data_IF_857867992466
#
_entry.id   IF_857867992466
#
_cell.length_a   1.000
_cell.length_b   1.000
_cell.length_c   1.000
_cell.angle_alpha   90.00
_cell.angle_beta   90.00
_cell.angle_gamma   90.00
#
_symmetry.space_group_name_H-M   'P 1'
#
loop_
_entity.id
_entity.type
_entity.pdbx_description
1 polymer ?
#
# COMPACT_ATOMS: atom_id res chain seq x y z
N UNK A 1 24.67 -4.91 -3.87
CA UNK A 1 24.19 -3.79 -3.17
C UNK A 1 23.80 -4.02 -1.80
N UNK A 2 23.96 -2.90 -1.10
CA UNK A 2 23.74 -3.17 0.66
C UNK A 2 22.10 -2.89 0.46
N UNK A 3 21.14 -3.10 0.74
CA UNK A 3 20.18 -3.02 0.92
C UNK A 3 19.31 -2.10 2.11
N UNK A 4 19.27 -0.96 1.89
CA UNK A 4 18.89 0.12 3.45
C UNK A 4 17.87 -0.83 4.51
N UNK A 5 17.75 -0.61 6.01
CA UNK A 5 16.92 -0.63 6.28
C UNK A 5 15.69 -0.95 5.56
N UNK A 6 15.16 0.91 5.29
CA UNK A 6 13.55 1.09 4.49
C UNK A 6 13.26 -0.21 3.64
N UNK A 7 14.75 -0.25 2.51
CA UNK A 7 13.91 -1.42 1.42
C UNK A 7 14.31 -2.57 2.18
N UNK A 8 13.90 -3.19 3.17
CA UNK A 8 13.64 -4.71 3.29
C UNK A 8 12.53 -4.37 4.24
N UNK A 9 11.86 -3.14 4.71
CA UNK A 9 10.75 -2.76 5.30
C UNK A 9 9.78 -3.11 4.42
N UNK A 10 10.19 -1.80 3.01
CA UNK A 10 9.22 -2.25 1.89
C UNK A 10 8.50 -3.60 1.36
N UNK A 11 9.76 -4.77 1.35
CA UNK A 11 9.70 -5.63 0.26
C UNK A 11 8.80 -6.55 1.80
N UNK A 12 9.25 -6.25 2.79
CA UNK A 12 8.08 -7.08 3.56
C UNK A 12 6.88 -6.55 4.13
N UNK A 13 6.64 -5.34 3.78
CA UNK A 13 5.00 -4.95 3.83
C UNK A 13 4.32 -5.21 2.72
N UNK A 14 4.84 -5.10 1.54
CA UNK A 14 4.91 -5.49 -0.38
C UNK A 14 4.52 -7.51 -0.06
N UNK A 15 5.10 -8.49 0.45
CA UNK A 15 4.92 -9.48 0.76
C UNK A 15 3.78 -10.08 1.47
N UNK A 16 3.85 -9.43 2.50
CA UNK A 16 2.31 -9.38 3.42
C UNK A 16 1.32 -8.71 3.28
N UNK A 17 1.64 -7.59 2.44
CA UNK A 17 0.14 -7.41 1.64
C UNK A 17 -0.35 -8.08 0.79
N UNK A 18 0.67 -8.40 -0.19
CA UNK A 18 0.09 -9.47 -1.66
C UNK A 18 -0.40 -10.83 -0.76
N UNK A 19 -0.15 -11.26 0.12
CA UNK A 19 -1.10 -12.52 0.82
C UNK A 19 -1.93 -11.96 0.99
N UNK A 20 -1.95 -10.99 2.14
CA UNK A 20 -3.48 -10.16 2.80
C UNK A 20 -4.62 -10.11 1.21
N UNK A 21 -4.34 -9.08 0.22
CA UNK A 21 -5.03 -8.97 -0.40
C UNK A 21 -5.12 -10.04 -1.41
N UNK A 22 -4.54 -10.73 -1.90
CA UNK A 22 -4.73 -12.30 -2.12
C UNK A 22 -6.30 -12.77 -1.52
N UNK A 23 -5.73 -12.89 -0.34
CA UNK A 23 -6.90 -13.72 0.62
C UNK A 23 -8.39 -12.60 0.36
N UNK A 24 -8.35 -11.46 0.00
CA UNK A 24 -9.40 -10.54 0.13
C UNK A 24 -9.87 -10.25 -1.72
N UNK A 25 -8.86 -10.45 -2.42
CA UNK A 25 -8.89 -10.32 -3.81
C UNK A 25 -9.91 -11.23 -4.72
N UNK A 26 -10.57 -11.99 -3.93
CA UNK A 26 -11.92 -12.69 -4.87
C UNK A 26 -13.20 -11.75 -4.33
N UNK A 27 -12.89 -10.36 -3.59
CA UNK A 27 -13.49 -9.20 -3.93
C UNK A 27 -14.66 -8.94 -4.92
N UNK A 28 -14.18 -9.82 -6.13
CA UNK A 28 -14.75 -9.47 -7.41
C UNK A 28 -14.43 -10.63 -8.40
N UNK A 29 -15.02 -11.52 -8.82
CA UNK A 29 -14.74 -12.36 -10.39
C UNK A 29 -14.40 -11.14 -11.37
N UNK A 30 -13.11 -12.68 -11.61
CA UNK A 30 -12.23 -11.35 -12.96
C UNK A 30 -11.74 -10.25 -12.79
N UNK A 31 -11.22 -10.04 -11.67
CA UNK A 31 -10.48 -8.80 -10.97
C UNK A 31 -9.15 -9.56 -11.20
N UNK A 32 -8.09 -9.07 -11.04
CA UNK A 32 -6.71 -9.46 -10.61
C UNK A 32 -6.00 -8.02 -10.00
N UNK A 33 -5.67 -8.34 -9.06
CA UNK A 33 -5.27 -7.37 -7.93
C UNK A 33 -4.16 -7.91 -6.98
N UNK A 34 -2.62 -6.95 -7.98
CA UNK A 34 -1.14 -7.20 -7.50
C UNK A 34 -0.49 -6.15 -6.94
N UNK A 35 -0.20 -6.13 -5.44
CA UNK A 35 0.85 -5.14 -5.13
C UNK A 35 2.09 -4.94 -5.77
N UNK A 36 2.02 -4.08 -7.26
CA UNK A 36 3.37 -3.86 -7.44
C UNK A 36 4.60 -3.25 -6.78
N UNK A 37 4.97 -2.11 -6.19
CA UNK A 37 5.22 -1.17 -5.19
C UNK A 37 5.37 -0.87 -3.41
N UNK A 38 5.86 -1.15 -2.64
CA UNK A 38 5.27 -0.05 -1.29
C UNK A 38 6.62 0.92 -1.22
N UNK A 39 6.26 2.24 -0.82
CA UNK A 39 7.31 2.79 -0.43
C UNK A 39 6.59 3.68 0.97
N UNK A 40 7.63 3.26 1.70
CA UNK A 40 7.45 3.80 2.86
C UNK A 40 8.37 4.79 3.75
N UNK A 41 7.58 6.20 4.43
CA UNK A 41 8.45 6.96 5.02
C UNK A 41 10.08 7.12 5.30
N UNK A 42 10.84 7.64 5.71
CA UNK A 42 12.07 7.63 6.33
C UNK A 42 11.85 7.01 7.76
N UNK A 43 10.68 8.05 8.56
CA UNK A 43 10.01 8.06 9.75
C UNK A 43 9.11 7.13 10.27
N UNK A 44 8.87 6.25 9.20
CA UNK A 44 7.88 4.73 9.25
C UNK A 44 6.60 5.10 9.96
N UNK A 45 6.05 6.29 9.42
CA UNK A 45 4.95 6.79 9.61
C UNK A 45 3.47 6.77 8.73
N UNK A 46 4.10 5.77 7.39
CA UNK A 46 3.47 6.59 6.58
C UNK A 46 4.06 5.37 5.75
N UNK A 47 3.04 4.48 4.48
CA UNK A 47 3.48 3.75 3.39
C UNK A 47 2.61 3.67 1.85
N UNK A 48 3.45 4.35 1.31
CA UNK A 48 2.46 4.01 -0.03
C UNK A 48 2.37 2.56 -0.77
N UNK A 49 0.81 2.18 -0.87
CA UNK A 49 1.01 0.70 -1.62
C UNK A 49 0.62 0.91 -3.24
N UNK A 50 1.38 0.68 -3.96
CA UNK A 50 1.28 0.82 -5.32
C UNK A 50 0.77 -0.48 -6.05
N UNK A 51 -0.66 -0.79 -6.52
CA UNK A 51 -1.21 -2.07 -6.96
C UNK A 51 -1.73 -2.07 -8.51
N UNK A 52 -1.52 -2.87 -9.27
CA UNK A 52 -1.85 -3.37 -10.24
C UNK A 52 -2.91 -3.74 -10.53
N UNK A 53 -4.33 -3.87 -11.59
CA UNK A 53 -5.69 -4.30 -11.68
C UNK A 53 -5.72 -4.29 -12.95
N UNK A 54 -6.00 -5.77 -13.47
CA UNK A 54 -6.75 -6.29 -14.49
C UNK A 54 -7.83 -6.75 -14.42
N UNK A 55 -8.92 -6.62 -15.59
CA UNK A 55 -8.94 -5.50 -16.76
C UNK A 55 -8.63 -4.07 -15.75
N UNK A 56 -8.17 -3.23 -16.74
CA UNK A 56 -7.50 -1.84 -16.46
C UNK A 56 -9.20 -1.33 -16.11
N UNK A 57 -10.11 -1.27 -16.63
CA UNK A 57 -11.72 -0.76 -16.57
C UNK A 57 -12.18 -0.90 -15.02
N UNK A 58 -11.82 -1.86 -14.54
CA UNK A 58 -12.00 -2.01 -13.07
C UNK A 58 -10.93 -1.42 -11.85
N UNK A 59 -10.04 -0.44 -12.55
CA UNK A 59 -8.94 -0.22 -11.39
C UNK A 59 -9.38 1.11 -10.87
N UNK A 60 -10.69 1.69 -10.76
CA UNK A 60 -10.84 3.06 -9.85
C UNK A 60 -11.53 2.10 -8.39
N UNK A 61 -12.52 1.52 -8.89
CA UNK A 61 -13.71 0.43 -8.39
C UNK A 61 -12.62 -0.50 -7.10
N UNK A 62 -11.48 -0.86 -7.61
CA UNK A 62 -11.12 -1.73 -7.11
C UNK A 62 -10.40 -0.90 -5.94
N UNK A 63 -9.54 0.11 -6.13
CA UNK A 63 -9.18 0.93 -5.38
C UNK A 63 -10.05 1.59 -4.56
N UNK A 64 -11.60 2.06 -4.91
CA UNK A 64 -12.45 2.60 -3.72
C UNK A 64 -12.47 1.66 -3.06
N UNK A 65 -12.81 0.49 -3.32
CA UNK A 65 -13.10 -0.90 -2.40
C UNK A 65 -11.84 -1.03 -1.31
N UNK A 66 -10.71 -1.17 -1.79
CA UNK A 66 -9.54 -1.38 -1.38
C UNK A 66 -9.45 -0.08 0.37
N UNK A 67 -9.98 1.31 -0.03
CA UNK A 67 -9.89 2.58 0.27
C UNK A 67 -10.66 2.15 1.41
N UNK A 68 -12.00 1.48 1.25
CA UNK A 68 -13.20 1.42 2.21
C UNK A 68 -13.04 -0.13 2.80
N UNK A 69 -11.69 -0.79 3.15
CA UNK A 69 -11.59 -1.59 3.41
C UNK A 69 -9.59 -1.43 3.81
N UNK A 70 -9.81 -0.47 4.09
CA UNK A 70 -7.93 -0.09 4.47
C UNK A 70 -7.90 -0.19 5.71
N UNK A 71 -8.54 -0.12 7.31
CA UNK A 71 -8.71 -0.74 8.38
C UNK A 71 -8.46 -1.91 8.77
N UNK A 72 -9.23 -2.88 7.83
CA UNK A 72 -9.46 -4.29 7.81
C UNK A 72 -8.11 -4.52 7.78
N UNK A 73 -7.49 -4.30 5.92
CA UNK A 73 -6.55 -4.66 6.07
C UNK A 73 -5.27 -4.03 6.95
N UNK A 74 -4.92 -3.36 7.09
CA UNK A 74 -3.92 -2.04 8.03
C UNK A 74 -4.19 -3.46 9.58
N UNK A 75 -5.64 -4.09 10.11
CA UNK A 75 -5.47 -4.36 11.25
C UNK A 75 -4.94 -6.05 10.83
N UNK A 76 -5.28 -6.74 9.62
CA UNK A 76 -4.51 -8.00 9.52
C UNK A 76 -2.95 -7.63 9.25
N UNK A 77 -2.76 -6.55 8.80
CA UNK A 77 -1.09 -6.59 8.77
C UNK A 77 -0.40 -6.32 9.73
N UNK A 78 -0.96 -5.64 10.92
CA UNK A 78 -0.64 -5.36 12.49
C UNK A 78 -0.35 -6.81 12.90
N UNK A 79 -1.34 -7.56 12.67
CA UNK A 79 -1.53 -9.00 13.35
C UNK A 79 -0.25 -9.80 12.69
N UNK A 80 -0.29 -9.87 11.29
CA UNK A 80 1.17 -10.58 10.43
C UNK A 80 2.46 -10.10 10.68
N UNK A 81 2.60 -8.76 10.80
CA UNK A 81 3.96 -8.03 11.07
C UNK A 81 4.21 -8.02 12.63
N UNK A 82 5.25 -8.70 13.04
CA UNK A 82 6.00 -8.24 13.96
C UNK A 82 7.14 -6.83 14.46
N UNK A 83 6.76 -6.03 13.82
CA UNK A 83 7.54 -5.02 13.72
C UNK A 83 6.98 -3.49 14.35
N UNK A 84 7.54 -3.25 14.67
CA UNK A 84 7.27 -1.37 15.56
C UNK A 84 8.11 -0.06 15.15
N UNK A 85 7.64 0.99 14.90
CA UNK A 85 6.67 0.81 14.47
C UNK A 85 6.21 0.56 13.12
N UNK A 86 5.06 0.51 13.22
CA UNK A 86 3.93 -0.03 11.45
C UNK A 86 3.40 1.20 10.70
N UNK A 87 3.85 1.21 9.91
CA UNK A 87 3.46 2.60 8.73
C UNK A 87 2.08 2.06 8.56
N UNK A 88 1.26 3.18 8.47
CA UNK A 88 -0.13 3.60 8.46
C UNK A 88 -0.28 3.48 7.12
N UNK A 89 -0.91 2.52 6.09
CA UNK A 89 -0.80 2.66 4.46
C UNK A 89 -1.97 3.00 3.69
N UNK A 90 -1.43 3.38 2.40
CA UNK A 90 -2.59 4.21 1.81
C UNK A 90 -2.25 3.33 0.58
N UNK A 91 -3.44 3.62 -0.16
CA UNK A 91 -3.44 2.63 -1.49
C UNK A 91 -3.69 3.31 -2.82
N UNK A 92 -2.93 4.41 -3.36
CA UNK A 92 -2.56 5.03 -4.31
C UNK A 92 -2.94 4.77 -5.79
N UNK A 93 -4.16 5.24 -6.23
CA UNK A 93 -4.66 5.05 -7.62
C UNK A 93 -3.67 5.72 -8.56
N UNK A 94 -2.78 5.00 -9.35
CA UNK A 94 -2.02 5.71 -10.88
C UNK A 94 -2.71 5.88 -11.63
N UNK A 95 -2.69 7.81 -11.00
CA UNK A 95 -2.50 8.24 -12.53
C UNK A 95 -1.36 9.25 -12.25
N UNK A 96 -0.35 8.73 -11.68
CA UNK A 96 0.62 9.43 -12.18
C UNK A 96 1.29 10.72 -11.57
N UNK A 97 2.24 10.85 -10.98
CA UNK A 97 2.93 12.22 -10.15
C UNK A 97 2.43 13.36 -9.56
N UNK A 98 1.44 13.50 -9.43
CA UNK A 98 0.68 14.53 -8.84
C UNK A 98 0.50 14.54 -7.18
N UNK A 99 0.10 13.72 -6.88
CA UNK A 99 -0.12 13.41 -5.72
C UNK A 99 0.69 13.02 -3.93
N UNK A 100 1.94 12.76 -4.93
CA UNK A 100 3.26 12.44 -4.61
C UNK A 100 3.96 13.80 -3.57
N UNK A 101 3.38 14.55 -4.62
CA UNK A 101 4.12 15.89 -4.17
C UNK A 101 2.87 16.88 -3.09
N UNK A 102 2.15 16.51 -3.10
CA UNK A 102 0.78 16.71 -2.08
C UNK A 102 0.86 16.01 -0.81
N UNK A 103 1.56 15.00 -0.87
CA UNK A 103 1.77 13.90 0.64
C UNK A 103 2.85 14.59 0.84
N UNK A 104 4.23 15.18 -0.22
CA UNK A 104 5.41 15.39 0.51
C UNK A 104 5.17 17.10 1.65
N UNK A 105 4.25 17.82 0.36
CA UNK A 105 4.35 19.08 0.86
C UNK A 105 3.19 18.84 2.24
N UNK A 106 2.16 18.16 2.50
CA UNK A 106 1.94 18.20 3.59
C UNK A 106 2.81 17.38 4.83
N UNK A 107 3.27 16.30 4.72
CA UNK A 107 4.92 16.03 5.13
C UNK A 107 5.50 17.21 5.73
N UNK A 108 5.98 18.00 4.62
CA UNK A 108 6.68 19.72 5.05
C UNK A 108 5.92 20.28 6.07
N UNK A 109 4.67 20.75 5.87
CA UNK A 109 4.32 21.50 6.72
C UNK A 109 4.25 21.18 8.33
N UNK A 110 4.36 20.31 8.54
CA UNK A 110 4.17 19.51 10.04
C UNK A 110 5.20 19.53 10.38
N UNK A 111 6.27 20.23 9.80
CA UNK A 111 7.63 20.66 10.35
C UNK A 111 7.98 21.86 10.83
#
# INVERSE_FOLDING_TARGET
MTYSRIDRINELIKETLAEIIQEEAEISPGVFLTVVKVDTSRDLRYARVFVSVFPERKFQKTIDLLRKKIYSIQGTLNKKLHMKPLPRIEFVADKTEVEADKIEKLLKEIK
#
